data_IF_911122285712
#
_entry.id   IF_911122285712
#
_cell.length_a   1.000
_cell.length_b   1.000
_cell.length_c   1.000
_cell.angle_alpha   90.00
_cell.angle_beta   90.00
_cell.angle_gamma   90.00
#
_symmetry.space_group_name_H-M   'P 1'
#
loop_
_entity.id
_entity.type
_entity.pdbx_description
1 polymer ?
#
# COMPACT_ATOMS: atom_id res chain seq x y z
N UNK A 1 -10.68 -17.77 9.32
CA UNK A 1 -9.79 -17.11 8.80
C UNK A 1 -9.13 -16.73 7.24
N UNK A 2 -9.33 -18.28 7.38
CA UNK A 2 -8.81 -19.09 5.76
C UNK A 2 -9.19 -18.38 4.42
N UNK A 3 -10.38 -17.80 4.38
CA UNK A 3 -10.90 -17.33 3.35
C UNK A 3 -10.40 -15.18 2.83
N UNK A 4 -10.63 -14.94 4.01
CA UNK A 4 -10.01 -13.25 4.62
C UNK A 4 -8.67 -13.52 4.06
N UNK A 5 -8.10 -14.51 4.03
CA UNK A 5 -6.56 -14.62 3.81
C UNK A 5 -6.64 -15.02 2.30
N UNK A 6 -7.28 -15.61 1.88
CA UNK A 6 -7.50 -15.65 0.21
C UNK A 6 -7.60 -14.59 -0.24
N UNK A 7 -8.34 -13.56 0.24
CA UNK A 7 -9.01 -12.86 -0.67
C UNK A 7 -8.14 -11.50 -0.55
N UNK A 8 -7.46 -11.61 0.36
CA UNK A 8 -6.35 -10.11 0.39
C UNK A 8 -4.75 -11.14 -0.47
N UNK A 9 -4.69 -12.06 -0.20
CA UNK A 9 -3.69 -13.18 -1.00
C UNK A 9 -4.00 -12.59 -2.63
N UNK A 10 -5.18 -13.13 -2.79
CA UNK A 10 -5.81 -12.81 -4.04
C UNK A 10 -5.68 -11.32 -5.14
N UNK A 11 -5.96 -10.25 -4.30
CA UNK A 11 -6.04 -9.35 -4.19
C UNK A 11 -4.83 -8.29 -4.60
N UNK A 12 -3.76 -8.69 -3.61
CA UNK A 12 -2.36 -8.60 -4.16
C UNK A 12 -1.58 -8.98 -5.03
N UNK A 13 -1.88 -10.40 -5.56
CA UNK A 13 -1.73 -10.94 -6.82
C UNK A 13 -2.34 -10.65 -8.19
N UNK A 14 -3.84 -10.24 -7.79
CA UNK A 14 -4.26 -9.93 -8.95
C UNK A 14 -3.59 -8.05 -9.11
N UNK A 15 -3.56 -7.29 -8.50
CA UNK A 15 -3.47 -6.17 -9.06
C UNK A 15 -1.32 -6.02 -9.47
N UNK A 16 -0.36 -6.93 -8.45
CA UNK A 16 0.79 -7.28 -8.91
C UNK A 16 0.71 -7.61 -10.08
N UNK A 17 0.14 -8.42 -10.80
CA UNK A 17 -0.13 -9.41 -12.30
C UNK A 17 -0.52 -8.00 -12.79
N UNK A 18 -1.08 -7.16 -12.45
CA UNK A 18 -1.35 -6.27 -13.51
C UNK A 18 -0.19 -5.49 -13.55
N UNK A 19 0.33 -4.65 -13.09
CA UNK A 19 1.15 -4.25 -12.49
C UNK A 19 2.91 -4.71 -13.52
N UNK A 20 2.98 -5.81 -13.48
CA UNK A 20 4.04 -6.38 -14.11
C UNK A 20 3.37 -6.60 -16.14
N UNK A 21 2.16 -6.82 -15.77
CA UNK A 21 1.45 -6.84 -17.57
C UNK A 21 2.12 -5.39 -18.20
N UNK A 22 1.18 -4.38 -16.97
CA UNK A 22 1.50 -3.04 -18.11
C UNK A 22 3.15 -2.76 -17.89
N UNK A 23 4.12 -2.96 -16.99
CA UNK A 23 5.24 -2.82 -17.31
C UNK A 23 6.10 -3.21 -17.99
N UNK A 24 5.32 -4.60 -18.58
CA UNK A 24 6.25 -4.78 -19.52
C UNK A 24 5.77 -4.42 -20.71
N UNK A 25 4.82 -3.80 -20.73
CA UNK A 25 4.41 -3.14 -22.05
C UNK A 25 5.14 -1.63 -22.36
N UNK A 26 5.30 -1.50 -21.23
CA UNK A 26 6.10 -0.15 -21.28
C UNK A 26 7.28 -0.05 -21.47
N UNK A 27 8.40 -1.12 -20.86
CA UNK A 27 9.54 -1.64 -21.34
C UNK A 27 9.64 -2.17 -22.74
N UNK A 28 9.05 -2.69 -23.64
CA UNK A 28 8.62 -3.29 -24.70
C UNK A 28 8.51 -1.89 -25.39
N UNK A 29 7.82 -1.30 -25.34
CA UNK A 29 7.28 -0.07 -26.24
C UNK A 29 5.86 -0.91 -26.99
N UNK A 30 5.59 -1.94 -26.23
CA UNK A 30 4.12 -2.57 -26.79
C UNK A 30 2.94 -2.08 -26.50
N UNK A 31 2.03 -2.39 -27.94
CA UNK A 31 0.61 -1.66 -27.56
C UNK A 31 -0.09 -2.02 -26.45
N UNK A 32 -0.54 -0.93 -25.72
CA UNK A 32 -1.55 -1.21 -24.31
C UNK A 32 -2.12 -2.26 -24.31
N UNK A 33 -3.13 -2.44 -25.23
CA UNK A 33 -3.83 -4.11 -25.04
C UNK A 33 -3.43 -5.09 -25.37
N UNK A 34 -2.29 -5.15 -25.21
CA UNK A 34 -1.45 -6.35 -25.28
C UNK A 34 -1.12 -6.70 -23.54
N UNK A 35 -1.36 -5.76 -22.57
CA UNK A 35 -1.50 -5.67 -21.10
C UNK A 35 -2.21 -6.88 -20.95
N UNK A 36 -3.58 -6.80 -21.33
CA UNK A 36 -4.96 -7.78 -20.86
C UNK A 36 -4.74 -8.49 -21.29
N UNK A 37 -3.98 -9.57 -22.02
CA UNK A 37 -4.03 -11.13 -22.51
C UNK A 37 -2.49 -11.80 -21.61
N UNK A 38 -2.05 -10.70 -21.44
CA UNK A 38 -0.64 -10.99 -20.33
C UNK A 38 -0.86 -11.26 -19.11
N UNK A 39 -2.01 -9.78 -18.77
CA UNK A 39 -2.15 -10.08 -17.09
C UNK A 39 -3.27 -11.23 -16.94
N UNK A 40 -4.27 -11.70 -18.05
CA UNK A 40 -5.06 -12.72 -18.30
C UNK A 40 -4.10 -14.02 -17.68
N UNK A 41 -2.98 -13.82 -18.72
CA UNK A 41 -2.10 -15.31 -18.20
C UNK A 41 -2.12 -15.20 -16.89
N UNK A 42 -1.13 -14.28 -16.36
CA UNK A 42 -0.27 -14.15 -15.10
C UNK A 42 -1.27 -14.93 -14.23
N UNK A 43 -2.77 -14.00 -14.19
CA UNK A 43 -3.25 -14.46 -13.41
C UNK A 43 -3.76 -16.00 -13.17
N UNK A 44 -4.19 -15.94 -14.78
CA UNK A 44 -4.68 -17.43 -14.57
C UNK A 44 -3.38 -18.53 -13.73
N UNK A 45 -1.97 -18.14 -14.15
CA UNK A 45 -0.55 -19.12 -13.72
C UNK A 45 -0.99 -19.22 -11.84
N UNK A 46 -1.27 -17.97 -11.40
CA UNK A 46 -1.48 -17.92 -10.00
C UNK A 46 -2.67 -18.52 -9.79
N UNK A 47 -3.79 -18.51 -10.15
CA UNK A 47 -5.05 -18.87 -9.60
C UNK A 47 -4.57 -20.17 -9.91
N UNK A 48 -4.16 -21.05 -11.25
CA UNK A 48 -3.92 -22.44 -10.97
C UNK A 48 -2.86 -23.06 -9.82
N UNK A 49 -2.43 -22.06 -9.56
CA UNK A 49 -1.15 -22.49 -8.61
C UNK A 49 -2.12 -22.65 -6.43
N UNK A 50 -2.38 -21.91 -7.26
CA UNK A 50 -3.83 -21.52 -5.70
C UNK A 50 -4.74 -22.64 -5.28
N UNK A 51 -5.05 -23.59 -7.02
CA UNK A 51 -6.39 -24.63 -6.82
C UNK A 51 -6.35 -24.95 -5.81
N UNK A 52 -5.50 -26.04 -4.98
CA UNK A 52 -5.16 -26.69 -3.93
C UNK A 52 -5.55 -26.54 -2.39
N UNK A 53 -5.54 -24.59 -2.38
CA UNK A 53 -5.51 -23.85 -1.46
C UNK A 53 -7.53 -23.19 -1.23
N UNK A 54 -7.71 -23.05 -2.59
CA UNK A 54 -8.74 -22.83 -2.69
C UNK A 54 -10.03 -23.89 -2.05
N UNK A 55 -9.74 -25.16 -2.78
CA UNK A 55 -10.37 -26.37 -2.48
C UNK A 55 -9.83 -26.42 -0.56
N UNK A 56 -8.98 -26.75 -0.24
CA UNK A 56 -8.70 -26.57 1.47
C UNK A 56 -9.63 -25.31 2.21
N UNK A 57 -9.53 -24.21 1.54
CA UNK A 57 -10.13 -23.01 2.26
C UNK A 57 -11.89 -23.00 2.17
N UNK A 58 -12.07 -23.64 1.20
CA UNK A 58 -13.41 -24.32 0.88
C UNK A 58 -14.22 -25.49 2.41
N UNK A 59 -13.48 -26.04 2.51
CA UNK A 59 -13.60 -27.85 3.35
C UNK A 59 -13.56 -26.49 4.86
N UNK A 60 -12.44 -25.74 4.62
CA UNK A 60 -12.49 -25.17 6.17
C UNK A 60 -13.62 -24.18 6.44
N UNK A 61 -14.25 -23.88 5.71
CA UNK A 61 -14.80 -22.21 5.61
C UNK A 61 -16.44 -22.75 6.09
N UNK A 62 -16.40 -24.14 6.86
CA UNK A 62 -17.93 -24.49 7.11
C UNK A 62 -17.56 -23.89 9.06
N UNK A 63 -16.25 -23.61 9.32
CA UNK A 63 -16.19 -23.10 10.45
C UNK A 63 -17.20 -21.78 11.21
N UNK A 64 -18.02 -22.04 11.85
CA UNK A 64 -18.78 -20.73 12.31
C UNK A 64 -17.54 -19.71 12.59
N UNK A 65 -16.70 -19.49 13.30
CA UNK A 65 -15.82 -18.11 13.42
C UNK A 65 -15.13 -18.33 12.39
N UNK A 66 -14.78 -18.88 11.36
CA UNK A 66 -14.09 -18.54 9.98
C UNK A 66 -15.06 -17.41 9.65
N UNK A 67 -16.50 -17.91 9.27
CA UNK A 67 -18.05 -17.23 8.84
C UNK A 67 -17.99 -15.96 9.59
N UNK A 68 -18.08 -15.71 11.01
CA UNK A 68 -18.11 -14.86 11.50
C UNK A 68 -17.19 -13.40 11.59
N UNK A 69 -16.27 -13.92 11.15
CA UNK A 69 -14.70 -13.18 11.17
C UNK A 69 -14.73 -12.57 9.42
N UNK A 70 -15.08 -13.61 8.83
CA UNK A 70 -15.48 -12.60 7.48
C UNK A 70 -16.61 -12.04 6.93
N UNK A 71 -17.72 -12.29 7.66
CA UNK A 71 -18.76 -11.08 7.56
C UNK A 71 -18.84 -9.70 7.99
N UNK A 72 -18.14 -9.88 9.52
CA UNK A 72 -17.75 -9.13 10.08
C UNK A 72 -16.51 -7.82 9.49
N UNK A 73 -15.84 -8.21 8.81
CA UNK A 73 -15.03 -7.87 8.02
C UNK A 73 -15.41 -7.26 6.58
N UNK A 74 -16.26 -7.93 6.51
CA UNK A 74 -17.54 -7.28 5.01
C UNK A 74 -18.62 -6.26 5.55
N UNK A 75 -18.80 -6.44 6.67
CA UNK A 75 -19.92 -5.52 6.94
C UNK A 75 -19.45 -4.16 7.47
N UNK A 76 -18.15 -4.23 8.19
CA UNK A 76 -17.37 -2.61 8.55
C UNK A 76 -17.32 -2.20 7.49
N UNK A 77 -16.57 -2.86 5.89
CA UNK A 77 -15.72 -2.56 5.18
C UNK A 77 -17.09 -1.72 4.18
N UNK A 78 -18.14 -2.48 4.00
CA UNK A 78 -19.37 -2.27 2.88
C UNK A 78 -19.86 -0.55 3.72
N UNK A 79 -20.00 -0.65 5.21
CA UNK A 79 -20.58 0.62 6.18
C UNK A 79 -19.77 1.59 5.78
N UNK A 80 -18.30 1.63 5.98
CA UNK A 80 -17.22 2.39 6.04
C UNK A 80 -17.27 2.89 4.37
N UNK A 81 -17.31 1.81 3.75
CA UNK A 81 -17.02 2.41 2.19
C UNK A 81 -18.46 3.25 1.92
N UNK A 82 -19.64 2.74 1.85
CA UNK A 82 -20.68 3.48 2.02
C UNK A 82 -20.47 4.93 2.93
N UNK A 83 -19.94 4.92 3.98
CA UNK A 83 -19.91 6.37 4.46
C UNK A 83 -18.76 6.81 3.75
N UNK A 84 -17.98 6.47 3.30
CA UNK A 84 -16.91 7.26 2.17
C UNK A 84 -17.83 7.50 0.94
N UNK A 85 -18.49 6.80 0.37
CA UNK A 85 -19.34 7.51 -0.80
C UNK A 85 -20.04 9.07 -0.36
N UNK A 86 -20.42 8.69 1.06
CA UNK A 86 -21.28 10.06 0.98
C UNK A 86 -20.25 11.42 1.38
N UNK A 87 -19.02 11.02 1.72
CA UNK A 87 -18.13 12.11 2.43
C UNK A 87 -16.71 12.17 0.69
N UNK A 88 -17.12 11.77 -0.61
CA UNK A 88 -16.80 11.78 -1.44
C UNK A 88 -16.64 13.96 -1.58
N UNK A 89 -15.24 13.97 -1.23
CA UNK A 89 -14.68 15.84 -2.11
C UNK A 89 -13.84 15.54 -3.02
N UNK A 90 -14.15 16.09 -4.21
CA UNK A 90 -12.92 16.81 -5.26
C UNK A 90 -11.57 16.62 -5.28
N UNK A 91 -10.87 16.04 -6.04
CA UNK A 91 -9.46 16.60 -5.46
C UNK A 91 -8.85 16.69 -6.99
N UNK A 92 -7.61 17.38 -6.82
CA UNK A 92 -6.72 17.61 -7.96
C UNK A 92 -6.27 16.69 -8.26
N UNK A 93 -6.14 15.37 -7.67
CA UNK A 93 -5.47 14.45 -7.83
C UNK A 93 -6.50 13.38 -9.09
N UNK A 94 -7.68 13.16 -9.03
CA UNK A 94 -8.51 12.98 -10.02
C UNK A 94 -8.42 13.66 -11.40
N UNK A 95 -7.99 14.97 -11.67
CA UNK A 95 -7.25 15.46 -13.21
C UNK A 95 -6.18 14.89 -12.96
N UNK A 96 -4.77 15.06 -12.44
CA UNK A 96 -3.79 14.53 -12.09
C UNK A 96 -3.06 13.00 -12.46
N UNK A 97 -3.69 12.51 -11.76
CA UNK A 97 -3.75 10.73 -11.90
C UNK A 97 -4.22 9.56 -13.52
N UNK A 98 -5.45 10.10 -13.84
CA UNK A 98 -6.82 9.30 -14.24
C UNK A 98 -6.84 10.11 -15.58
N UNK A 99 -6.47 10.85 -16.21
CA UNK A 99 -6.43 11.18 -17.41
C UNK A 99 -5.52 10.10 -18.28
N UNK A 100 -4.50 10.05 -18.34
CA UNK A 100 -3.69 8.91 -18.87
C UNK A 100 -4.79 7.26 -19.23
N UNK A 101 -5.05 7.37 -18.06
CA UNK A 101 -5.87 5.81 -18.05
C UNK A 101 -6.77 6.03 -19.28
N UNK A 102 -7.69 6.94 -18.70
CA UNK A 102 -8.96 7.23 -19.99
C UNK A 102 -8.34 7.63 -21.68
N UNK A 103 -7.18 8.34 -21.58
CA UNK A 103 -6.42 8.44 -22.91
C UNK A 103 -6.26 7.27 -23.21
N UNK A 104 -5.80 6.25 -22.86
CA UNK A 104 -4.76 4.82 -22.96
C UNK A 104 -6.34 3.70 -23.50
N UNK A 105 -7.79 3.97 -22.88
CA UNK A 105 -8.62 3.33 -23.50
C UNK A 105 -8.78 3.64 -24.67
N UNK A 106 -9.07 4.93 -25.12
CA UNK A 106 -9.34 5.57 -26.66
C UNK A 106 -8.16 5.38 -27.38
N UNK A 107 -7.24 4.68 -27.06
CA UNK A 107 -5.46 4.54 -28.02
C UNK A 107 -5.25 3.03 -27.38
N UNK A 108 -5.81 1.89 -27.56
CA UNK A 108 -5.31 0.57 -27.06
C UNK A 108 -3.70 0.20 -28.07
N UNK A 109 -4.13 0.38 -29.24
CA UNK A 109 -2.87 0.36 -30.27
C UNK A 109 -1.85 1.17 -29.72
N UNK A 110 -2.01 1.99 -29.53
CA UNK A 110 -0.68 3.26 -28.73
C UNK A 110 0.26 2.34 -27.71
N UNK A 111 1.00 2.40 -27.64
CA UNK A 111 2.20 1.90 -25.91
C UNK A 111 1.74 3.18 -24.78
N UNK A 112 1.99 2.68 -24.05
CA UNK A 112 1.65 3.34 -22.75
C UNK A 112 1.97 4.59 -22.57
N UNK A 113 1.13 5.52 -22.39
CA UNK A 113 1.96 7.09 -22.35
C UNK A 113 2.57 7.39 -21.10
N UNK A 114 3.88 8.35 -21.60
CA UNK A 114 4.43 8.20 -20.18
C UNK A 114 4.93 10.12 -20.38
N UNK A 115 3.99 11.14 -21.08
CA UNK A 115 3.72 12.22 -20.87
C UNK A 115 2.30 12.66 -20.76
N UNK A 116 2.11 14.14 -20.14
CA UNK A 116 1.06 14.11 -19.79
C UNK A 116 0.12 14.66 -20.95
N UNK A 117 -1.17 13.87 -20.99
CA UNK A 117 -2.23 13.50 -21.86
C UNK A 117 -3.32 14.86 -21.28
N UNK A 118 -3.40 15.24 -20.21
CA UNK A 118 -4.50 15.97 -19.54
C UNK A 118 -4.46 17.29 -20.56
N UNK A 119 -3.54 17.87 -21.21
CA UNK A 119 -3.25 18.89 -22.01
C UNK A 119 -3.13 18.40 -23.56
N UNK A 120 -3.60 19.30 -24.33
CA UNK A 120 -3.39 18.66 -25.84
C UNK A 120 -2.21 19.93 -26.30
N UNK A 121 -1.41 19.82 -25.36
CA UNK A 121 -0.02 20.45 -25.71
C UNK A 121 1.36 19.09 -25.79
N UNK A 122 1.94 18.97 -26.93
CA UNK A 122 3.13 18.02 -27.25
C UNK A 122 4.01 18.71 -25.94
N UNK A 123 4.98 17.44 -25.31
CA UNK A 123 5.72 17.29 -25.17
C UNK A 123 6.11 17.76 -23.33
N UNK A 124 4.84 18.06 -22.93
CA UNK A 124 4.57 17.83 -21.51
C UNK A 124 5.32 16.66 -20.96
N UNK A 125 6.24 16.65 -19.72
CA UNK A 125 6.80 15.70 -18.89
C UNK A 125 5.63 15.13 -18.29
N UNK A 126 5.49 13.85 -17.98
CA UNK A 126 4.36 13.36 -17.35
C UNK A 126 5.20 14.75 -15.51
N UNK A 127 3.98 14.41 -14.53
CA UNK A 127 4.30 14.50 -13.20
C UNK A 127 5.52 14.21 -12.51
N UNK A 128 5.88 12.59 -13.09
CA UNK A 128 7.30 12.52 -12.66
C UNK A 128 7.52 11.14 -13.14
N UNK A 129 8.84 10.43 -13.66
CA UNK A 129 9.17 9.04 -14.04
C UNK A 129 8.53 7.92 -13.32
N UNK A 130 8.21 8.06 -11.73
CA UNK A 130 7.75 7.11 -10.83
C UNK A 130 5.86 7.36 -10.93
N UNK A 131 5.67 8.38 -11.41
CA UNK A 131 4.39 8.84 -11.49
C UNK A 131 3.43 7.68 -13.04
N UNK A 132 4.72 8.14 -13.93
CA UNK A 132 4.41 7.44 -15.16
C UNK A 132 4.22 5.91 -14.69
N UNK A 133 5.10 5.13 -13.87
CA UNK A 133 4.87 3.62 -13.47
C UNK A 133 3.87 3.43 -12.97
N UNK A 134 3.07 4.32 -12.14
CA UNK A 134 1.91 4.04 -11.56
C UNK A 134 0.73 3.21 -12.54
N UNK A 135 0.03 2.04 -11.90
CA UNK A 135 -1.29 1.27 -13.30
C UNK A 135 -2.32 1.20 -12.42
N UNK A 136 -2.45 1.68 -11.20
CA UNK A 136 -3.85 1.95 -10.75
C UNK A 136 -5.12 2.57 -11.08
N UNK A 137 -4.66 3.60 -12.15
CA UNK A 137 -5.72 4.26 -12.71
C UNK A 137 -6.01 3.66 -13.77
N UNK A 138 -5.01 2.75 -14.55
CA UNK A 138 -5.26 1.93 -15.74
C UNK A 138 -5.84 0.62 -15.37
N UNK A 139 -5.58 0.31 -14.15
CA UNK A 139 -6.37 -1.03 -13.69
C UNK A 139 -7.66 -0.70 -13.76
N UNK A 140 -8.42 0.23 -13.10
CA UNK A 140 -9.77 0.42 -12.65
C UNK A 140 -10.33 1.13 -14.50
N UNK A 141 -9.35 1.56 -15.22
CA UNK A 141 -10.27 1.82 -16.49
C UNK A 141 -10.01 0.44 -17.55
N UNK A 142 -9.24 -0.23 -17.67
CA UNK A 142 -9.38 -1.60 -18.11
C UNK A 142 -10.46 -2.68 -17.43
N UNK A 143 -10.70 -2.47 -15.84
CA UNK A 143 -11.98 -2.61 -15.35
C UNK A 143 -13.65 -2.43 -15.77
N UNK A 144 -13.47 -0.92 -15.73
CA UNK A 144 -14.62 -0.38 -16.53
C UNK A 144 -14.85 -0.59 -17.85
N UNK A 145 -14.04 -0.77 -18.92
CA UNK A 145 -14.10 -0.87 -20.11
C UNK A 145 -14.51 -2.42 -20.49
N UNK A 146 -14.18 -3.76 -19.96
CA UNK A 146 -14.25 -5.02 -19.98
C UNK A 146 -15.90 -4.92 -19.24
N UNK A 147 -16.33 -4.19 -18.18
CA UNK A 147 -17.55 -4.20 -17.58
C UNK A 147 -18.64 -3.48 -18.25
N UNK A 148 -18.23 -2.85 -19.97
CA UNK A 148 -18.93 -2.29 -20.00
C UNK A 148 -19.66 -0.81 -19.53
N UNK A 149 -18.75 0.07 -18.45
CA UNK A 149 -19.31 0.68 -17.36
C UNK A 149 -18.58 1.92 -17.44
N UNK A 150 -19.01 3.32 -16.74
CA UNK A 150 -18.53 4.44 -16.71
C UNK A 150 -17.52 4.46 -16.17
N UNK A 151 -15.99 4.73 -16.55
CA UNK A 151 -14.75 4.29 -15.68
C UNK A 151 -14.72 5.36 -14.73
N UNK A 152 -15.05 6.87 -14.78
CA UNK A 152 -14.61 7.81 -13.59
C UNK A 152 -15.88 6.93 -12.28
N UNK A 153 -16.89 6.47 -12.75
CA UNK A 153 -17.85 5.93 -12.02
C UNK A 153 -17.11 4.48 -10.94
N UNK A 154 -16.81 3.66 -12.10
CA UNK A 154 -16.13 3.18 -11.21
C UNK A 154 -14.64 2.98 -10.34
N UNK A 155 -14.17 3.80 -10.77
CA UNK A 155 -13.15 4.62 -9.80
C UNK A 155 -13.45 5.44 -8.99
N UNK A 156 -14.65 6.48 -8.58
CA UNK A 156 -15.03 7.12 -7.20
C UNK A 156 -15.58 6.13 -6.46
N UNK A 157 -16.46 5.45 -7.02
CA UNK A 157 -17.63 4.57 -6.17
C UNK A 157 -16.99 3.38 -6.39
N UNK A 158 -16.93 2.50 -7.28
CA UNK A 158 -16.33 1.17 -7.11
C UNK A 158 -14.98 1.04 -6.25
N UNK A 159 -14.01 1.63 -6.55
CA UNK A 159 -12.71 1.38 -6.20
C UNK A 159 -12.70 1.81 -5.02
N UNK A 160 -13.07 3.27 -4.58
CA UNK A 160 -13.40 3.34 -2.73
C UNK A 160 -14.12 1.90 -2.50
N UNK A 161 -15.41 1.63 -2.32
CA UNK A 161 -15.74 0.40 -2.00
C UNK A 161 -15.14 -0.64 -1.74
N UNK A 162 -14.18 -1.58 -2.90
CA UNK A 162 -13.28 -1.88 -3.11
C UNK A 162 -11.83 -1.87 -2.12
N UNK A 163 -11.17 -0.86 -1.67
CA UNK A 163 -10.73 -0.55 -1.20
C UNK A 163 -10.94 -0.78 0.77
N UNK A 164 -12.43 -0.24 0.62
CA UNK A 164 -12.74 -0.48 2.18
C UNK A 164 -12.70 -1.87 2.79
N UNK A 165 -13.05 -2.75 1.46
CA UNK A 165 -13.54 -3.96 1.94
C UNK A 165 -12.22 -4.77 2.18
N UNK A 166 -11.14 -4.43 1.89
CA UNK A 166 -9.98 -4.76 1.70
C UNK A 166 -8.97 -4.32 2.66
N UNK A 167 -9.54 -3.04 2.84
CA UNK A 167 -8.66 -2.27 4.13
C UNK A 167 -9.19 -3.05 5.87
N UNK A 168 -10.77 -3.19 5.76
CA UNK A 168 -10.77 -4.02 6.78
C UNK A 168 -10.76 -5.39 7.01
N UNK A 169 -10.68 -5.92 6.02
CA UNK A 169 -10.12 -7.40 5.74
C UNK A 169 -8.93 -7.64 6.38
N UNK A 170 -7.51 -6.40 6.03
CA UNK A 170 -6.39 -6.74 6.60
C UNK A 170 -6.45 -6.08 8.19
N UNK A 171 -7.38 -4.52 8.41
CA UNK A 171 -7.25 -4.81 9.63
C UNK A 171 -7.58 -6.12 10.89
N UNK A 172 -8.56 -6.10 10.44
CA UNK A 172 -9.56 -7.71 11.47
C UNK A 172 -8.15 -9.07 11.25
N UNK A 173 -7.83 -9.05 10.32
CA UNK A 173 -6.87 -10.04 9.88
C UNK A 173 -5.61 -9.22 10.78
N UNK A 174 -4.73 -8.48 10.94
CA UNK A 174 -3.94 -8.07 11.64
C UNK A 174 -4.14 -8.21 13.01
N UNK A 175 -5.22 -7.71 13.70
CA UNK A 175 -5.92 -7.57 15.28
C UNK A 175 -5.80 -9.29 15.31
N UNK A 176 -6.37 -10.15 14.34
CA UNK A 176 -5.94 -11.73 14.34
C UNK A 176 -5.15 -12.19 14.56
N UNK A 177 -3.86 -11.81 14.11
CA UNK A 177 -2.73 -12.31 13.92
C UNK A 177 -1.72 -11.83 15.07
N UNK A 178 -2.16 -10.88 15.97
CA UNK A 178 -1.85 -10.58 17.22
C UNK A 178 -2.32 -11.39 18.64
N UNK A 179 -3.35 -12.13 18.04
CA UNK A 179 -3.48 -13.22 19.13
C UNK A 179 -4.92 -12.82 19.90
N UNK A 180 -5.62 -11.84 19.30
CA UNK A 180 -7.05 -11.22 19.62
C UNK A 180 -8.39 -12.33 18.91
N UNK A 181 -9.19 -12.01 19.43
CA UNK A 181 -10.74 -12.98 19.20
C UNK A 181 -11.15 -12.05 18.29
N UNK A 182 -12.42 -13.20 17.48
CA UNK A 182 -12.96 -12.10 16.38
C UNK A 182 -13.68 -10.78 17.22
N UNK A 183 -14.18 -10.62 18.29
CA UNK A 183 -15.44 -9.74 18.78
C UNK A 183 -13.90 -8.38 18.85
N UNK A 184 -12.86 -8.81 19.59
CA UNK A 184 -12.00 -8.06 19.33
C UNK A 184 -11.68 -7.13 18.16
N UNK A 185 -11.25 -8.26 17.22
CA UNK A 185 -10.98 -7.55 16.21
C UNK A 185 -11.54 -7.15 15.22
N UNK A 186 -13.08 -7.31 15.25
CA UNK A 186 -14.05 -6.28 14.80
C UNK A 186 -14.03 -5.03 15.34
N UNK A 187 -13.84 -5.19 16.54
CA UNK A 187 -14.12 -3.50 17.66
C UNK A 187 -12.72 -3.16 17.23
N UNK A 188 -11.18 -3.75 17.12
CA UNK A 188 -10.08 -3.00 16.50
C UNK A 188 -10.35 -2.26 15.18
N UNK A 189 -10.99 -2.84 14.33
CA UNK A 189 -11.22 -2.40 13.13
C UNK A 189 -12.31 -1.07 12.86
N UNK A 190 -13.33 -1.19 13.70
CA UNK A 190 -13.77 -0.50 13.61
C UNK A 190 -13.47 1.07 14.58
N UNK A 191 -13.14 0.76 15.54
CA UNK A 191 -12.12 1.78 16.08
C UNK A 191 -11.18 2.46 15.43
N UNK A 192 -10.38 1.74 14.32
CA UNK A 192 -9.42 2.25 13.57
C UNK A 192 -10.09 3.01 12.77
N UNK A 193 -11.08 2.34 11.76
CA UNK A 193 -11.90 3.24 11.02
C UNK A 193 -12.52 3.90 11.64
N UNK A 194 -13.02 4.21 12.43
CA UNK A 194 -13.63 6.08 13.71
C UNK A 194 -12.68 6.57 13.55
N UNK A 195 -11.62 6.77 13.89
CA UNK A 195 -10.05 6.85 14.05
C UNK A 195 -9.89 7.88 12.50
N UNK A 196 -9.74 6.87 11.74
CA UNK A 196 -9.96 7.62 10.19
C UNK A 196 -10.51 8.53 10.29
N UNK A 197 -12.06 8.63 10.47
CA UNK A 197 -12.94 9.24 9.94
C UNK A 197 -12.75 10.78 11.24
N UNK A 198 -12.51 11.00 11.87
CA UNK A 198 -12.17 11.69 12.93
C UNK A 198 -10.73 12.34 12.64
N UNK A 199 -9.64 11.57 12.67
CA UNK A 199 -8.72 12.39 11.98
C UNK A 199 -8.26 13.44 10.85
N UNK A 200 -8.77 15.20 11.23
CA UNK A 200 -8.49 15.38 10.12
C UNK A 200 -8.00 16.85 10.50
N UNK A 201 -6.79 16.88 10.76
CA UNK A 201 -5.68 17.70 10.80
C UNK A 201 -4.88 18.37 9.36
N UNK A 202 -5.86 17.96 7.89
CA UNK A 202 -5.22 18.21 6.77
C UNK A 202 -5.49 17.40 5.55
N UNK A 203 -4.58 17.84 4.41
CA UNK A 203 -4.19 17.41 3.17
C UNK A 203 -3.33 16.33 3.27
N UNK A 204 -2.51 15.91 4.50
CA UNK A 204 -1.26 15.46 5.24
C UNK A 204 -1.83 14.25 6.32
N UNK A 205 -2.97 13.99 6.56
CA UNK A 205 -3.57 13.15 7.70
C UNK A 205 -4.27 12.15 7.07
N UNK A 206 -4.26 10.94 8.25
CA UNK A 206 -4.61 9.45 7.85
C UNK A 206 -6.70 9.29 6.88
N UNK A 207 -7.06 10.75 7.88
CA UNK A 207 -8.91 10.35 7.30
C UNK A 207 -8.90 11.32 5.93
N UNK A 208 -7.75 12.04 5.61
CA UNK A 208 -8.29 12.55 4.32
C UNK A 208 -7.91 11.41 3.28
N UNK A 209 -6.67 10.41 3.64
CA UNK A 209 -6.55 9.82 2.85
C UNK A 209 -7.21 8.27 2.79
N UNK A 210 -8.50 7.99 3.92
CA UNK A 210 -9.37 7.12 4.31
C UNK A 210 -10.73 7.77 3.19
N UNK A 211 -10.76 8.96 3.34
CA UNK A 211 -11.98 9.44 2.35
C UNK A 211 -11.35 9.64 0.70
N UNK A 212 -10.23 9.04 0.57
CA UNK A 212 -9.62 9.08 -1.27
C UNK A 212 -9.04 7.88 -1.63
N UNK A 213 -9.85 6.74 -0.60
CA UNK A 213 -9.22 5.18 -1.11
C UNK A 213 -9.34 4.76 -2.16
N UNK A 214 -9.74 5.90 -2.72
CA UNK A 214 -9.95 5.11 -4.55
C UNK A 214 -8.69 5.70 -5.49
N UNK A 215 -8.12 6.74 -4.89
CA UNK A 215 -6.64 7.21 -5.29
C UNK A 215 -5.44 5.95 -5.00
N UNK A 216 -4.56 5.94 -5.94
CA UNK A 216 -3.50 4.64 -5.62
C UNK A 216 -2.71 4.85 -4.38
N UNK A 217 -2.12 6.24 -4.34
CA UNK A 217 -1.26 6.23 -3.53
C UNK A 217 -1.87 6.19 -2.01
N UNK A 218 -3.38 6.82 -1.99
CA UNK A 218 -3.92 6.09 -0.43
C UNK A 218 -4.25 5.00 -0.27
N UNK A 219 -4.83 3.96 -1.22
CA UNK A 219 -4.50 2.37 -1.47
C UNK A 219 -3.19 2.01 -1.09
N UNK A 220 -2.53 2.65 -1.47
CA UNK A 220 -1.28 1.64 -0.95
C UNK A 220 -0.37 2.33 0.53
N UNK A 221 -1.11 3.43 0.68
CA UNK A 221 -1.26 4.31 2.37
C UNK A 221 -1.56 2.96 3.44
N UNK A 222 -2.68 3.53 3.16
CA UNK A 222 -4.09 2.73 4.14
C UNK A 222 -4.42 1.05 4.06
N UNK A 223 -3.61 0.80 2.93
CA UNK A 223 -4.57 -0.67 2.30
C UNK A 223 -3.06 -1.43 2.24
N UNK A 224 -1.87 -1.31 1.57
CA UNK A 224 -0.95 -2.25 1.29
C UNK A 224 0.10 -2.20 2.16
N UNK A 225 0.46 -0.74 2.75
CA UNK A 225 1.20 -0.86 3.63
C UNK A 225 1.06 -2.00 4.97
N UNK A 226 -0.50 -1.79 5.26
CA UNK A 226 -1.03 -2.48 6.48
C UNK A 226 -0.85 -4.21 6.04
N UNK A 227 -0.91 -4.43 4.68
CA UNK A 227 -1.30 -6.05 4.39
C UNK A 227 0.03 -6.51 4.12
N UNK A 228 1.71 -5.54 3.79
CA UNK A 228 2.25 -5.86 3.61
C UNK A 228 3.31 -6.49 5.30
N UNK A 229 2.94 -5.41 5.81
CA UNK A 229 2.89 -5.95 7.36
C UNK A 229 2.29 -7.24 8.04
N UNK A 230 1.22 -7.53 7.88
CA UNK A 230 0.33 -8.61 8.02
C UNK A 230 1.44 -9.68 7.48
N UNK A 231 1.92 -9.37 5.54
CA UNK A 231 2.87 -10.93 5.53
C UNK A 231 3.81 -10.85 5.80
N UNK A 232 4.08 -10.28 6.65
CA UNK A 232 5.86 -10.08 7.05
C UNK A 232 5.68 -10.34 8.54
N UNK A 233 4.66 -10.15 9.44
CA UNK A 233 4.11 -11.08 10.72
C UNK A 233 4.27 -13.02 10.26
N UNK A 234 3.14 -12.91 9.43
CA UNK A 234 2.87 -14.38 8.86
C UNK A 234 4.39 -14.95 8.96
N UNK A 235 5.23 -14.68 7.48
CA UNK A 235 6.74 -14.60 7.23
C UNK A 235 7.84 -14.88 8.71
N UNK A 236 7.39 -14.39 9.37
CA UNK A 236 8.25 -14.10 10.47
C UNK A 236 8.09 -15.00 11.62
N UNK A 237 6.55 -16.13 11.29
CA UNK A 237 6.32 -17.22 12.65
C UNK A 237 6.30 -18.25 11.75
N UNK A 238 6.15 -18.51 10.58
CA UNK A 238 6.00 -19.37 9.22
C UNK A 238 7.47 -19.28 8.57
N UNK A 239 8.41 -19.09 8.74
CA UNK A 239 9.14 -18.91 7.23
C UNK A 239 8.93 -20.05 5.83
N UNK A 240 8.79 -19.37 5.20
CA UNK A 240 9.03 -20.44 3.73
C UNK A 240 8.60 -19.31 2.41
N UNK A 241 9.12 -19.95 1.37
CA UNK A 241 9.55 -19.35 0.18
C UNK A 241 8.17 -19.26 -0.26
N UNK A 242 6.91 -19.68 -0.01
CA UNK A 242 5.32 -19.50 -0.37
C UNK A 242 5.26 -18.44 1.06
N UNK A 243 5.46 -18.11 1.62
CA UNK A 243 5.37 -16.83 2.87
C UNK A 243 6.06 -15.81 2.39
N UNK A 244 6.95 -16.23 1.59
CA UNK A 244 8.07 -14.69 0.86
C UNK A 244 7.42 -14.22 -0.24
N UNK A 245 6.66 -14.95 -0.93
CA UNK A 245 5.85 -15.16 -2.36
C UNK A 245 5.09 -13.19 -1.88
N UNK A 246 4.24 -13.10 -1.25
CA UNK A 246 3.20 -12.22 -0.50
C UNK A 246 4.19 -11.17 -0.52
N UNK A 247 5.02 -11.05 0.16
CA UNK A 247 5.94 -9.63 0.66
C UNK A 247 6.57 -9.12 -1.13
N UNK A 248 6.86 -9.90 -1.73
CA UNK A 248 7.57 -9.69 -2.92
C UNK A 248 6.51 -9.32 -3.81
N UNK A 249 5.00 -9.69 -4.36
CA UNK A 249 4.17 -9.38 -4.77
C UNK A 249 3.92 -7.92 -4.47
N UNK A 250 4.07 -7.69 -2.76
CA UNK A 250 3.73 -6.25 -2.18
C UNK A 250 4.33 -5.26 -2.54
N UNK A 251 5.84 -5.51 -3.05
CA UNK A 251 6.68 -4.81 -4.12
C UNK A 251 6.48 -4.47 -5.16
N UNK A 252 5.76 -5.07 -5.86
CA UNK A 252 5.48 -4.97 -7.13
C UNK A 252 4.41 -4.15 -7.34
N UNK A 253 3.30 -4.17 -6.84
CA UNK A 253 2.10 -3.53 -5.93
C UNK A 253 2.32 -2.45 -5.76
N UNK A 254 3.41 -1.65 -4.55
CA UNK A 254 3.84 -0.98 -4.28
C UNK A 254 3.86 0.56 -5.34
N UNK A 255 4.90 0.31 -6.22
CA UNK A 255 5.00 0.54 -7.74
C UNK A 255 3.90 0.74 -8.26
N UNK A 256 3.40 -0.08 -8.42
CA UNK A 256 1.83 -0.05 -9.08
C UNK A 256 1.10 0.73 -8.72
N UNK A 257 0.85 1.04 -7.39
CA UNK A 257 0.14 2.44 -6.67
C UNK A 257 0.49 3.43 -6.48
N UNK A 258 2.06 3.95 -6.47
CA UNK A 258 2.30 5.60 -6.54
C UNK A 258 3.75 5.04 -6.14
N UNK A 259 4.72 6.41 -6.59
CA UNK A 259 5.60 6.17 -6.81
C UNK A 259 6.56 6.28 -5.47
N UNK A 260 5.79 6.66 -4.35
CA UNK A 260 6.35 6.48 -2.67
C UNK A 260 6.64 5.05 -2.20
N UNK A 261 6.02 3.85 -3.16
CA UNK A 261 6.60 2.69 -2.99
C UNK A 261 8.30 2.56 -2.95
N UNK A 262 8.53 3.20 -4.09
CA UNK A 262 10.26 2.86 -3.53
C UNK A 262 10.34 3.16 -2.43
N UNK A 263 10.25 4.04 -1.16
CA UNK A 263 10.98 3.76 0.14
C UNK A 263 9.80 3.26 1.23
N UNK A 264 8.21 3.70 0.67
CA UNK A 264 7.55 3.33 1.82
C UNK A 264 7.64 1.82 2.28
N UNK A 265 7.52 0.85 0.80
CA UNK A 265 7.07 -0.52 1.06
C UNK A 265 8.88 -1.07 1.79
N UNK A 266 10.27 -0.71 1.27
CA UNK A 266 11.48 -0.92 1.78
C UNK A 266 11.61 -0.60 3.28
N UNK A 267 11.26 0.40 3.68
CA UNK A 267 10.78 0.72 4.63
C UNK A 267 10.21 0.28 6.24
N UNK A 268 9.27 -0.67 5.34
CA UNK A 268 7.83 -1.54 6.09
C UNK A 268 8.60 -3.19 6.61
N UNK A 269 9.79 -3.31 5.40
CA UNK A 269 10.21 -4.82 5.74
C UNK A 269 11.45 -4.75 6.04
N UNK A 270 12.47 -3.28 6.57
CA UNK A 270 13.80 -2.99 7.12
C UNK A 270 12.84 -2.96 8.69
N UNK A 271 11.89 -2.45 8.95
CA UNK A 271 11.34 -2.01 10.05
C UNK A 271 11.04 -3.40 10.79
N UNK A 272 10.40 -4.28 9.69
CA UNK A 272 9.96 -5.31 9.86
C UNK A 272 11.56 -6.68 10.41
N UNK A 273 11.83 -6.41 9.72
CA UNK A 273 13.10 -7.29 9.73
C UNK A 273 14.28 -6.40 11.06
N UNK A 274 13.90 -5.73 11.37
CA UNK A 274 14.80 -5.25 12.79
C UNK A 274 13.93 -6.11 13.91
N UNK A 275 12.49 -5.81 13.96
CA UNK A 275 11.41 -6.58 14.73
C UNK A 275 11.79 -8.18 14.56
N UNK A 276 11.74 -8.67 13.86
CA UNK A 276 12.23 -10.32 13.88
C UNK A 276 13.13 -10.09 14.73
N UNK A 277 14.60 -9.69 14.44
CA UNK A 277 15.91 -9.57 14.75
C UNK A 277 15.33 -9.75 16.12
N UNK A 278 15.33 -8.35 17.11
CA UNK A 278 14.95 -8.23 17.90
C UNK A 278 13.98 -9.24 18.98
N UNK A 279 13.72 -10.15 18.49
CA UNK A 279 12.82 -10.81 19.30
C UNK A 279 13.72 -12.72 18.75
N UNK A 280 14.58 -12.38 18.26
CA UNK A 280 15.30 -13.80 18.40
C UNK A 280 16.77 -13.34 18.82
N UNK A 281 17.15 -12.50 19.31
CA UNK A 281 18.86 -12.00 20.18
C UNK A 281 19.63 -12.17 18.75
N UNK A 282 19.18 -11.77 16.99
CA UNK A 282 20.49 -11.76 16.08
C UNK A 282 21.06 -13.09 15.69
N UNK A 283 20.12 -14.47 15.93
CA UNK A 283 20.42 -15.76 15.97
C UNK A 283 20.94 -16.04 14.18
N UNK A 284 22.15 -16.76 14.00
CA UNK A 284 22.31 -16.32 12.31
C UNK A 284 21.01 -16.43 11.29
N UNK A 285 20.59 -17.94 11.85
CA UNK A 285 18.99 -18.21 10.62
C UNK A 285 18.01 -17.20 10.97
N UNK A 286 18.06 -16.13 11.80
CA UNK A 286 17.23 -15.48 12.00
C UNK A 286 17.62 -13.77 10.94
N UNK A 287 19.27 -13.60 10.67
CA UNK A 287 19.48 -12.86 9.90
C UNK A 287 18.92 -13.16 8.51
N UNK A 288 19.55 -14.46 8.06
CA UNK A 288 18.99 -14.95 7.08
C UNK A 288 17.45 -14.80 6.60
N UNK A 289 16.91 -15.04 7.17
CA UNK A 289 15.27 -14.57 7.32
C UNK A 289 14.95 -12.87 7.15
N UNK A 290 15.37 -12.01 7.87
CA UNK A 290 15.33 -10.84 7.69
C UNK A 290 16.08 -10.28 6.76
N UNK A 291 16.97 -11.28 5.79
CA UNK A 291 17.36 -10.60 4.42
C UNK A 291 16.23 -10.74 3.63
N UNK A 292 15.77 -12.37 3.68
CA UNK A 292 14.90 -12.56 2.83
C UNK A 292 13.73 -11.47 2.38
N UNK A 293 12.99 -11.45 3.82
CA UNK A 293 12.13 -10.52 3.95
C UNK A 293 12.43 -9.16 3.25
N UNK A 294 13.56 -8.79 3.05
CA UNK A 294 13.89 -7.45 2.37
C UNK A 294 14.23 -7.59 1.21
N UNK A 295 14.07 -8.96 0.20
CA UNK A 295 14.23 -9.37 -0.93
C UNK A 295 12.48 -8.69 -1.72
N UNK A 296 11.38 -9.12 -0.49
CA UNK A 296 10.41 -8.46 -1.18
C UNK A 296 10.28 -6.96 -1.74
N UNK A 297 11.81 -6.26 -1.22
CA UNK A 297 11.24 -5.05 -1.97
C UNK A 297 12.19 -4.72 -3.63
N UNK A 298 12.92 -5.82 -3.75
CA UNK A 298 13.50 -6.47 -4.66
C UNK A 298 12.76 -5.44 -6.36
N UNK A 299 11.33 -5.25 -6.22
CA UNK A 299 10.93 -4.75 -7.35
C UNK A 299 10.97 -2.96 -7.55
N UNK A 300 11.36 -2.71 -5.90
CA UNK A 300 11.08 -1.06 -5.50
C UNK A 300 12.78 -0.69 -5.89
N UNK A 301 13.55 -1.27 -5.65
CA UNK A 301 15.21 -1.28 -5.42
C UNK A 301 15.51 -1.19 -7.17
N UNK A 302 14.61 -2.18 -8.02
CA UNK A 302 15.05 -1.86 -9.46
C UNK A 302 14.41 -1.13 -10.22
N UNK A 303 13.33 -0.62 -9.60
CA UNK A 303 12.45 0.71 -10.22
C UNK A 303 12.88 1.87 -10.06
N UNK A 304 13.94 2.05 -8.89
CA UNK A 304 14.41 2.99 -8.21
C UNK A 304 15.72 3.28 -8.77
N UNK A 305 16.44 2.23 -8.71
CA UNK A 305 17.82 1.66 -10.21
C UNK A 305 17.75 2.38 -11.61
N UNK A 306 16.38 1.88 -11.94
CA UNK A 306 16.43 2.74 -13.25
C UNK A 306 16.07 4.03 -13.56
N UNK A 307 15.07 4.53 -12.20
CA UNK A 307 15.15 6.02 -12.35
C UNK A 307 16.76 6.80 -12.32
N UNK A 308 17.66 5.93 -11.43
CA UNK A 308 18.66 7.10 -11.22
C UNK A 308 19.72 6.67 -11.99
N UNK A 309 19.97 5.61 -12.95
CA UNK A 309 20.39 5.07 -14.21
C UNK A 309 19.83 6.15 -15.15
N UNK A 310 18.53 6.98 -14.90
CA UNK A 310 17.94 8.15 -16.85
C UNK A 310 17.35 7.07 -17.33
N UNK A 311 17.11 5.83 -17.45
CA UNK A 311 16.67 4.87 -18.09
C UNK A 311 15.24 5.48 -18.32
N UNK A 312 14.22 5.71 -17.44
CA UNK A 312 13.43 6.27 -17.47
C UNK A 312 13.83 8.64 -17.21
N UNK A 313 12.90 8.87 -18.47
CA UNK A 313 13.51 10.46 -18.46
C UNK A 313 13.24 11.39 -16.99
N UNK A 314 13.73 11.75 -16.38
CA UNK A 314 13.41 12.82 -15.66
C UNK A 314 12.47 13.83 -16.57
N UNK A 315 11.55 14.38 -15.12
CA UNK A 315 10.75 15.60 -15.53
C UNK A 315 11.88 16.96 -15.89
N UNK A 316 11.31 18.18 -17.15
CA UNK A 316 12.51 18.83 -17.36
C UNK A 316 12.41 20.14 -15.75
N UNK A 317 11.46 19.93 -15.21
CA UNK A 317 11.24 20.90 -13.93
C UNK A 317 9.93 20.14 -12.93
N UNK A 318 11.13 19.84 -11.65
CA UNK A 318 10.46 19.91 -10.25
C UNK A 318 10.27 20.53 -9.12
N UNK A 319 10.20 22.14 -9.37
CA UNK A 319 9.76 22.84 -8.35
C UNK A 319 8.44 22.60 -7.88
N UNK A 320 7.36 21.85 -8.27
CA UNK A 320 6.34 22.16 -8.01
C UNK A 320 6.03 21.03 -6.85
N UNK A 321 7.58 20.11 -6.77
CA UNK A 321 7.74 19.07 -6.09
C UNK A 321 8.28 19.32 -4.86
N UNK A 322 9.31 20.20 -5.07
CA UNK A 322 10.50 20.44 -4.06
C UNK A 322 9.73 22.40 -3.42
N UNK A 323 10.04 23.03 -4.09
CA UNK A 323 9.45 24.57 -3.68
C UNK A 323 8.86 24.88 -2.39
N UNK A 324 7.44 24.32 -2.75
CA UNK A 324 6.12 24.29 -1.44
C UNK A 324 6.45 23.66 0.11
N UNK A 325 7.81 22.85 0.04
CA UNK A 325 7.97 22.28 1.12
C UNK A 325 9.46 22.29 1.48
N UNK A 326 9.43 22.15 3.36
CA UNK A 326 10.37 22.39 3.59
C UNK A 326 11.23 21.85 3.28
N UNK A 327 12.92 22.14 3.04
CA UNK A 327 14.06 21.60 3.30
C UNK A 327 14.82 21.14 4.20
N UNK A 328 14.39 21.68 4.92
CA UNK A 328 14.64 21.22 6.56
C UNK A 328 14.31 20.39 7.19
N UNK A 329 14.63 19.39 7.78
CA UNK A 329 14.00 17.72 8.30
C UNK A 329 13.21 18.10 9.02
N UNK A 330 13.21 18.88 9.84
CA UNK A 330 12.73 19.32 10.99
C UNK A 330 10.99 19.68 10.64
N UNK A 331 11.48 20.68 10.05
CA UNK A 331 9.96 21.59 9.47
C UNK A 331 9.25 20.70 8.71
N UNK A 332 10.20 19.40 7.91
CA UNK A 332 9.14 18.69 7.15
C UNK A 332 8.53 17.51 7.75
N UNK A 333 9.11 17.40 9.03
CA UNK A 333 8.44 16.99 10.07
C UNK A 333 7.39 17.28 10.49
N UNK A 334 7.48 18.73 11.02
CA UNK A 334 6.21 19.22 11.48
C UNK A 334 4.96 19.83 10.59
N UNK A 335 5.67 18.96 9.23
CA UNK A 335 4.19 19.25 8.41
C UNK A 335 3.07 17.71 8.99
N UNK A 336 3.61 17.30 9.33
CA UNK A 336 2.71 15.99 10.63
C UNK A 336 2.61 15.96 11.80
N UNK A 337 3.99 16.30 12.28
CA UNK A 337 3.62 16.38 13.69
C UNK A 337 3.89 17.68 14.21
N UNK A 338 3.54 18.16 13.61
CA UNK A 338 3.73 20.27 14.19
C UNK A 338 3.07 20.40 15.22
N UNK A 339 2.04 19.64 15.60
CA UNK A 339 1.07 19.44 16.85
C UNK A 339 1.19 18.89 17.55
N UNK A 340 2.28 19.09 19.30
CA UNK A 340 2.40 18.63 19.72
C UNK A 340 1.65 17.62 20.54
N UNK A 341 -0.07 17.56 20.57
CA UNK A 341 -1.05 16.54 20.99
C UNK A 341 -1.10 15.74 19.98
N UNK A 342 -1.05 15.60 18.35
CA UNK A 342 -1.13 15.02 17.11
C UNK A 342 0.15 13.77 17.55
N UNK A 343 1.54 14.12 17.92
CA UNK A 343 2.67 13.75 17.66
C UNK A 343 2.66 12.88 19.00
N UNK A 344 2.26 13.25 20.14
CA UNK A 344 1.59 12.71 21.62
C UNK A 344 1.00 11.11 21.50
N UNK A 345 -0.22 11.66 20.67
CA UNK A 345 -1.42 10.48 20.44
C UNK A 345 -0.32 9.54 19.66
N UNK A 346 -0.31 9.82 18.44
CA UNK A 346 0.52 8.84 17.61
C UNK A 346 2.22 7.98 18.18
N UNK A 347 2.58 9.06 19.26
CA UNK A 347 3.70 7.81 19.73
C UNK A 347 2.89 7.25 21.15
N UNK A 348 1.77 7.32 21.83
CA UNK A 348 1.11 6.67 22.30
C UNK A 348 0.24 5.65 21.65
N UNK A 349 -0.16 5.27 20.68
CA UNK A 349 -0.53 4.67 19.77
C UNK A 349 0.20 3.86 19.23
N UNK A 350 1.31 3.93 18.59
CA UNK A 350 2.37 3.60 18.60
C UNK A 350 3.21 2.13 19.08
N UNK A 351 3.22 3.17 20.50
CA UNK A 351 4.44 2.48 21.24
C UNK A 351 3.86 2.06 22.51
N UNK A 352 3.14 2.92 23.31
CA UNK A 352 2.56 2.41 24.57
C UNK A 352 1.53 1.81 24.55
N UNK A 353 0.64 1.75 23.92
CA UNK A 353 -0.87 0.97 23.20
C UNK A 353 -0.45 -0.22 23.37
N UNK A 354 0.44 -0.47 22.26
CA UNK A 354 0.48 -1.85 21.93
C UNK A 354 1.46 -2.65 23.07
N UNK A 355 2.14 -1.82 24.07
CA UNK A 355 3.02 -2.24 25.10
C UNK A 355 2.15 -3.07 26.67
N UNK A 356 1.01 -2.08 26.32
CA UNK A 356 -0.10 -2.05 27.60
C UNK A 356 -1.09 -3.49 26.90
N UNK A 357 -1.40 -3.66 25.65
CA UNK A 357 -2.10 -4.42 25.25
C UNK A 357 -1.62 -5.73 25.04
N UNK A 358 -0.88 -6.12 24.24
CA UNK A 358 -0.50 -6.76 23.80
C UNK A 358 0.48 -7.34 24.46
N UNK A 359 0.33 -8.90 24.40
CA UNK A 359 1.55 -9.88 25.45
C UNK A 359 2.24 -11.21 24.41
N UNK A 360 3.75 -11.17 25.39
CA UNK A 360 4.28 -12.24 24.75
C UNK A 360 4.95 -11.72 23.42
N UNK A 361 5.03 -12.25 22.53
CA UNK A 361 6.15 -12.21 21.43
C UNK A 361 5.16 -11.04 20.30
N UNK A 362 4.23 -11.33 19.87
CA UNK A 362 2.90 -9.76 19.35
C UNK A 362 3.47 -8.31 20.06
N UNK A 363 3.48 -8.55 21.45
CA UNK A 363 4.38 -6.97 21.76
C UNK A 363 5.46 -6.59 21.65
N UNK A 364 6.43 -7.66 21.46
CA UNK A 364 7.77 -7.08 21.40
C UNK A 364 8.19 -6.84 20.08
N UNK A 365 7.50 -8.04 18.85
CA UNK A 365 7.31 -7.31 17.65
C UNK A 365 6.87 -6.20 17.04
N UNK A 366 5.61 -5.65 17.44
CA UNK A 366 4.95 -4.65 17.32
C UNK A 366 5.71 -3.35 17.92
N UNK A 367 6.13 -3.03 18.99
CA UNK A 367 7.15 -2.38 19.77
C UNK A 367 8.48 -2.14 19.21
N UNK A 368 9.29 -3.26 18.60
CA UNK A 368 10.13 -3.16 18.08
C UNK A 368 10.32 -2.68 16.74
N UNK A 369 8.69 -2.65 15.84
CA UNK A 369 8.66 -2.05 14.46
C UNK A 369 8.46 -0.54 14.71
N UNK A 370 8.13 -0.19 15.60
CA UNK A 370 7.70 1.18 15.38
C UNK A 370 8.37 1.84 15.64
N UNK A 371 9.80 1.04 17.12
CA UNK A 371 10.95 1.67 17.44
C UNK A 371 12.16 1.85 16.43
N UNK A 372 12.03 0.69 15.59
CA UNK A 372 12.69 0.62 14.20
C UNK A 372 12.25 1.94 13.32
N UNK A 373 10.69 1.79 13.10
CA UNK A 373 10.74 3.26 12.39
C UNK A 373 10.90 4.51 12.41
N UNK A 374 10.84 4.98 13.75
CA UNK A 374 11.60 5.84 14.76
C UNK A 374 13.51 5.95 14.58
N UNK A 375 13.51 4.96 14.64
CA UNK A 375 15.36 4.97 14.50
C UNK A 375 15.84 5.09 12.88
N UNK A 376 14.86 4.75 11.88
CA UNK A 376 15.15 4.60 10.45
C UNK A 376 15.07 6.12 9.84
N UNK A 377 13.48 6.57 10.63
CA UNK A 377 12.92 7.37 9.47
C UNK A 377 12.42 8.92 10.15
N UNK A 378 12.62 8.89 11.52
CA UNK A 378 12.17 10.48 12.58
C UNK A 378 13.25 10.10 13.66
N UNK A 379 14.40 10.34 12.76
CA UNK A 379 15.53 11.05 14.03
C UNK A 379 16.39 11.56 13.15
N UNK A 380 17.45 13.04 14.29
CA UNK A 380 17.96 13.53 13.28
C UNK A 380 19.43 12.79 12.68
N UNK A 381 19.78 12.37 12.89
CA UNK A 381 20.66 10.81 12.26
C UNK A 381 20.21 10.67 10.45
N UNK A 382 19.18 9.95 10.33
CA UNK A 382 19.07 9.17 9.46
C UNK A 382 17.80 10.22 8.55
N UNK A 383 17.22 10.73 9.10
CA UNK A 383 15.95 11.60 9.08
C UNK A 383 16.60 12.70 7.27
N UNK A 384 17.30 13.61 7.78
CA UNK A 384 17.81 14.29 6.41
C UNK A 384 18.41 13.29 5.47
N UNK A 385 18.70 12.17 5.76
CA UNK A 385 19.48 11.35 4.58
C UNK A 385 18.20 11.13 3.51
N UNK A 386 16.85 10.60 4.32
CA UNK A 386 15.86 10.29 3.81
C UNK A 386 15.12 11.63 2.93
N UNK A 387 15.16 12.73 3.63
CA UNK A 387 14.57 13.62 3.42
C UNK A 387 15.16 14.24 1.71
N UNK A 388 16.46 13.81 1.81
CA UNK A 388 17.28 14.08 0.35
C UNK A 388 17.23 13.09 -0.61
N UNK A 389 17.02 11.95 -0.07
CA UNK A 389 17.02 10.74 -0.72
C UNK A 389 14.93 10.71 -1.60
N UNK A 390 14.39 10.72 -0.57
CA UNK A 390 12.52 10.60 -0.82
C UNK A 390 12.06 12.06 -1.85
N UNK A 391 12.76 13.56 -1.49
CA UNK A 391 12.73 14.42 -1.91
C UNK A 391 11.81 15.53 -0.99
N UNK A 392 11.44 16.67 -0.76
CA UNK A 392 10.78 17.52 0.59
C UNK A 392 9.23 16.91 0.26
N UNK A 393 8.67 16.92 -1.03
CA UNK A 393 7.51 16.85 -1.51
C UNK A 393 6.70 15.03 -1.21
N UNK A 394 7.74 13.86 -0.32
CA UNK A 394 7.50 13.02 -0.20
C UNK A 394 7.77 12.11 0.86
N UNK A 395 8.43 12.95 1.96
CA UNK A 395 9.03 12.93 2.90
C UNK A 395 8.18 12.55 3.91
N UNK A 396 7.09 13.50 3.87
CA UNK A 396 6.10 13.58 5.22
C UNK A 396 5.27 12.23 5.05
N UNK A 397 5.44 11.49 3.69
CA UNK A 397 4.42 10.41 3.92
C UNK A 397 5.16 8.85 4.95
N UNK A 398 6.34 9.40 4.98
CA UNK A 398 7.03 8.18 5.92
C UNK A 398 5.87 7.94 7.14
N UNK A 399 5.52 9.10 7.48
CA UNK A 399 4.55 8.56 8.82
C UNK A 399 3.54 7.83 8.39
N UNK A 400 2.69 7.57 7.15
CA UNK A 400 2.03 6.16 6.73
C UNK A 400 2.83 5.08 7.30
N UNK A 401 3.45 4.91 7.34
CA UNK A 401 4.51 4.07 7.99
C UNK A 401 3.96 3.58 9.30
N UNK A 402 4.23 4.50 10.46
CA UNK A 402 3.76 4.06 11.38
C UNK A 402 2.57 2.93 11.68
N UNK A 403 2.27 2.34 12.60
CA UNK A 403 0.82 1.48 12.85
C UNK A 403 -0.15 2.24 13.57
N UNK A 404 -0.17 3.84 13.29
CA UNK A 404 -1.57 4.61 14.25
C UNK A 404 -2.53 3.64 14.17
N UNK A 405 -2.98 3.52 13.10
CA UNK A 405 -4.33 3.08 12.83
C UNK A 405 -4.95 1.27 13.33
N UNK A 406 -3.35 1.07 13.88
CA UNK A 406 -3.68 -0.63 14.81
C UNK A 406 -3.78 -0.26 16.34
N UNK A 407 -3.83 1.26 16.61
CA UNK A 407 -3.31 1.31 18.31
C UNK A 407 -4.84 1.33 18.94
#
# INVERSE_FOLDING_TARGET
>A
MHWLWIAIELAVETLAAWTVAVHACMVTGAASWVARPLFAGLLAALLVAQRGRFARAAARGRDPGERATALAALAIGAAFGALSLCLLTPSGDDFDFFHRALWQQGHPEAPFAFHDTAFAAEGLAAISPLHAMTTWEHGIAAVADVLGLDALGVYHNGAIVASHLVLASVLVLLVRELGFGVRAAAAGAIAAFAFLAVDDPGLRSFGIAWRMLWVGKMVQWLVLLPAALLFALRYARAPSARALLHPALCGTCAIGLSGTGVFLLPGVFAAASVAMLARTAFAPRALARAAALNAGSLYCVGVAALVLARVLAPPDDVRAWTEPFPDAWWANLALTFGHVPGALRNAVLAVAVPALVLRGAPRRFVVAYALALVALFANPLTGPLWLRAAQPGAYWRVMMLFPVPLG
#
